data_IF_700238900590
#
_entry.id   IF_700238900590
#
_cell.length_a   1.000
_cell.length_b   1.000
_cell.length_c   1.000
_cell.angle_alpha   90.00
_cell.angle_beta   90.00
_cell.angle_gamma   90.00
#
_symmetry.space_group_name_H-M   'P 1'
#
loop_
_entity.id
_entity.type
_entity.pdbx_description
1 polymer ?
#
# COMPACT_ATOMS: atom_id res chain seq x y z
N UNK A 1 -29.03 -0.69 24.98
CA UNK A 1 -29.02 -1.80 25.66
C UNK A 1 -28.42 -3.21 25.01
N UNK A 2 -27.17 -3.45 25.02
CA UNK A 2 -27.05 -4.72 24.67
C UNK A 2 -27.78 -5.73 25.02
N UNK A 3 -28.59 -6.67 23.72
CA UNK A 3 -29.35 -7.61 24.27
C UNK A 3 -28.61 -9.18 24.44
N UNK A 4 -28.78 -10.13 25.14
CA UNK A 4 -28.49 -11.13 25.26
C UNK A 4 -28.02 -11.76 23.72
N UNK A 5 -26.73 -12.25 23.12
CA UNK A 5 -25.82 -12.91 22.20
C UNK A 5 -26.88 -14.07 22.28
N UNK A 6 -27.81 -14.24 20.63
CA UNK A 6 -27.98 -15.70 20.84
C UNK A 6 -27.19 -16.63 20.28
N UNK A 7 -26.55 -17.37 21.00
CA UNK A 7 -25.81 -18.55 20.62
C UNK A 7 -26.77 -19.26 19.03
N UNK A 8 -25.90 -18.82 18.43
CA UNK A 8 -26.50 -20.04 17.17
C UNK A 8 -26.13 -21.23 16.99
N UNK A 9 -25.32 -21.75 17.66
CA UNK A 9 -24.73 -23.34 17.66
C UNK A 9 -24.43 -23.97 19.21
N UNK A 10 -25.36 -24.08 20.08
CA UNK A 10 -25.22 -24.09 21.49
C UNK A 10 -26.11 -25.74 20.87
N UNK A 11 -27.47 -26.21 19.75
CA UNK A 11 -27.75 -27.46 19.35
C UNK A 11 -26.46 -28.74 18.87
N UNK A 12 -25.48 -27.70 17.92
CA UNK A 12 -24.29 -28.67 17.61
C UNK A 12 -23.69 -28.82 18.66
N UNK A 13 -22.95 -30.11 19.17
CA UNK A 13 -22.16 -30.77 19.75
C UNK A 13 -21.05 -30.50 19.07
N UNK A 14 -19.46 -29.96 19.93
CA UNK A 14 -18.51 -30.13 19.93
C UNK A 14 -17.98 -30.97 18.67
N UNK A 15 -17.76 -31.14 17.41
CA UNK A 15 -17.13 -32.10 16.70
C UNK A 15 -15.24 -32.02 16.88
N UNK A 16 -14.87 -32.90 17.28
CA UNK A 16 -13.09 -32.98 17.69
C UNK A 16 -12.92 -33.08 16.44
N UNK A 17 -11.93 -32.31 15.55
CA UNK A 17 -10.74 -32.46 14.73
C UNK A 17 -10.79 -34.20 14.25
N UNK A 18 -10.54 -34.83 15.15
CA UNK A 18 -9.99 -36.57 14.73
C UNK A 18 -11.31 -37.59 14.23
N UNK A 19 -13.11 -37.05 14.36
CA UNK A 19 -13.69 -37.22 14.48
C UNK A 19 -14.73 -36.98 12.60
N UNK A 20 -14.16 -35.48 12.50
CA UNK A 20 -13.88 -34.93 10.88
C UNK A 20 -13.30 -35.56 9.51
N UNK A 21 -11.87 -35.60 10.40
CA UNK A 21 -10.92 -36.39 9.53
C UNK A 21 -11.14 -38.19 8.97
N UNK A 22 -11.91 -38.91 10.44
CA UNK A 22 -12.60 -40.05 9.85
C UNK A 22 -13.60 -40.23 9.46
N UNK A 23 -14.30 -38.97 8.79
CA UNK A 23 -15.68 -39.01 8.05
C UNK A 23 -15.05 -38.51 6.48
N UNK A 24 -13.88 -37.78 6.19
CA UNK A 24 -13.06 -37.52 5.10
C UNK A 24 -12.75 -38.79 4.63
N UNK A 25 -11.40 -39.93 5.91
CA UNK A 25 -11.31 -40.52 4.59
C UNK A 25 -11.89 -41.55 4.84
N UNK A 26 -13.36 -41.61 4.90
CA UNK A 26 -14.58 -42.50 4.15
C UNK A 26 -14.78 -41.79 3.27
N UNK A 27 -15.41 -40.62 2.92
CA UNK A 27 -15.44 -39.73 1.56
C UNK A 27 -14.37 -40.30 0.63
N UNK A 28 -13.20 -39.83 0.85
CA UNK A 28 -12.12 -40.02 -0.10
C UNK A 28 -11.95 -41.92 -0.53
N UNK A 29 -12.67 -42.80 -0.24
CA UNK A 29 -12.67 -43.56 -0.99
C UNK A 29 -11.03 -44.02 -1.09
N UNK A 30 -10.17 -43.70 -0.60
CA UNK A 30 -8.58 -44.43 -0.91
C UNK A 30 -7.48 -43.71 -1.45
N UNK A 31 -8.13 -42.32 -1.71
CA UNK A 31 -7.29 -41.07 -2.36
C UNK A 31 -6.38 -40.48 -0.72
N UNK A 32 -5.24 -40.25 -1.32
CA UNK A 32 -4.48 -39.19 -0.03
C UNK A 32 -5.24 -37.96 -0.03
N UNK A 33 -5.49 -37.70 1.54
CA UNK A 33 -5.96 -36.50 2.37
C UNK A 33 -4.70 -35.21 1.49
N UNK A 34 -3.96 -35.34 1.18
CA UNK A 34 -2.54 -34.21 0.84
C UNK A 34 -3.40 -33.99 -0.50
N UNK A 35 -3.43 -35.20 -1.13
CA UNK A 35 -3.77 -35.00 -2.77
C UNK A 35 -4.90 -34.52 -2.91
N UNK A 36 -6.16 -34.74 -2.33
CA UNK A 36 -6.95 -34.89 -2.63
C UNK A 36 -8.02 -33.45 -2.02
N UNK A 37 -7.54 -32.97 -0.72
CA UNK A 37 -7.96 -31.68 -0.31
C UNK A 37 -6.83 -30.44 0.37
N UNK A 38 -5.34 -30.77 -0.02
CA UNK A 38 -4.53 -29.93 0.39
C UNK A 38 -4.27 -28.82 -1.03
N UNK A 39 -4.74 -27.95 -1.43
CA UNK A 39 -4.25 -27.32 -1.97
C UNK A 39 -3.22 -25.85 -2.20
N UNK A 40 -2.11 -25.87 -3.16
CA UNK A 40 -1.02 -25.19 -2.92
C UNK A 40 -1.74 -23.39 -3.36
N UNK A 41 -1.12 -22.56 -2.85
CA UNK A 41 -0.65 -21.37 -3.69
C UNK A 41 0.30 -20.92 -4.49
N UNK A 42 -0.09 -20.08 -5.32
CA UNK A 42 1.43 -20.49 -6.52
C UNK A 42 2.71 -19.62 -5.51
N UNK A 43 3.01 -19.92 -4.57
CA UNK A 43 3.71 -19.78 -3.60
C UNK A 43 4.22 -20.88 -2.89
N UNK A 44 3.18 -22.05 -3.34
CA UNK A 44 3.70 -23.14 -2.37
C UNK A 44 2.72 -23.12 -0.88
N UNK A 45 2.31 -22.10 -0.87
CA UNK A 45 1.67 -22.04 0.62
C UNK A 45 0.66 -23.28 0.65
N UNK A 46 0.57 -24.36 1.60
CA UNK A 46 -0.58 -25.21 1.57
C UNK A 46 -1.80 -24.51 2.28
N UNK A 47 -2.60 -24.82 1.68
CA UNK A 47 -4.18 -24.57 1.96
C UNK A 47 -4.65 -25.98 2.64
N UNK A 48 -4.75 -25.56 3.83
CA UNK A 48 -5.19 -26.68 4.75
C UNK A 48 -7.10 -26.10 4.03
N UNK A 49 -8.04 -27.74 4.10
CA UNK A 49 -9.11 -27.85 3.81
C UNK A 49 -10.19 -27.30 5.09
N UNK A 50 -9.63 -27.26 6.70
CA UNK A 50 -10.07 -26.75 7.56
C UNK A 50 -9.16 -26.12 8.34
N UNK A 51 -9.09 -24.98 8.91
CA UNK A 51 -8.55 -23.81 9.66
C UNK A 51 -8.70 -24.03 10.84
N UNK A 52 -8.68 -24.93 12.28
CA UNK A 52 -9.01 -24.66 13.31
C UNK A 52 -8.31 -23.38 14.16
N UNK A 53 -7.88 -23.42 15.34
CA UNK A 53 -7.40 -22.59 16.18
C UNK A 53 -6.23 -21.51 15.45
N UNK A 54 -6.44 -20.10 15.25
CA UNK A 54 -5.71 -19.52 15.14
C UNK A 54 -4.16 -19.30 15.30
N UNK A 55 -3.43 -18.68 15.14
CA UNK A 55 -2.17 -18.65 15.88
C UNK A 55 -2.01 -17.84 16.92
N UNK A 56 -1.13 -18.58 17.91
CA UNK A 56 -1.07 -18.34 19.13
C UNK A 56 -1.01 -16.64 19.66
N UNK A 57 -0.25 -16.39 18.32
CA UNK A 57 0.21 -14.94 18.19
C UNK A 57 -0.16 -14.30 16.81
N UNK A 58 -1.80 -13.78 17.00
CA UNK A 58 -2.22 -13.32 16.02
C UNK A 58 -1.37 -11.75 15.61
N UNK A 59 -1.30 -10.99 14.31
CA UNK A 59 -1.05 -9.72 14.33
C UNK A 59 -1.82 -9.19 14.36
N UNK A 60 -1.38 -8.10 15.22
CA UNK A 60 -2.50 -7.00 15.54
C UNK A 60 -2.82 -6.28 14.03
N UNK A 61 -4.57 -6.81 13.51
CA UNK A 61 -5.04 -6.07 12.35
C UNK A 61 -5.74 -4.80 12.39
N UNK A 62 -5.82 -4.74 13.66
CA UNK A 62 -7.14 -3.68 14.67
C UNK A 62 -6.83 -2.29 13.54
N UNK A 63 -8.19 -1.44 13.33
CA UNK A 63 -8.22 -0.37 12.56
C UNK A 63 -7.13 0.51 13.30
N UNK A 64 -6.51 1.45 12.72
CA UNK A 64 -5.29 1.80 13.42
C UNK A 64 -6.60 3.42 13.93
N UNK A 65 -7.71 3.92 13.13
CA UNK A 65 -8.64 4.86 13.12
C UNK A 65 -10.32 3.79 13.18
N UNK A 66 -10.86 3.91 13.95
CA UNK A 66 -12.19 3.64 14.54
C UNK A 66 -13.39 3.97 13.54
N UNK A 67 -13.38 5.73 13.64
CA UNK A 67 -13.78 6.55 12.94
C UNK A 67 -13.45 6.70 10.93
N UNK A 68 -12.32 6.77 11.03
CA UNK A 68 -12.00 6.23 9.18
C UNK A 68 -11.12 5.38 9.07
N UNK A 69 -11.65 3.58 9.38
CA UNK A 69 -10.80 2.70 9.27
C UNK A 69 -9.84 2.67 7.81
N UNK A 70 -10.39 2.90 6.65
CA UNK A 70 -9.52 3.34 5.22
C UNK A 70 -10.11 4.91 5.33
N UNK A 71 -8.35 4.91 4.08
CA UNK A 71 -8.43 6.05 3.55
C UNK A 71 -8.65 6.16 1.63
N UNK A 72 -9.96 6.94 1.33
CA UNK A 72 -10.19 7.05 0.26
C UNK A 72 -8.89 7.76 -0.43
N UNK A 73 -8.47 7.47 -1.27
CA UNK A 73 -7.26 8.05 -2.10
C UNK A 73 -7.71 8.09 -3.30
N UNK A 74 -7.89 9.06 -4.05
CA UNK A 74 -8.20 9.37 -5.47
C UNK A 74 -6.37 9.64 -6.51
N UNK A 75 -6.17 9.33 -7.81
CA UNK A 75 -5.37 8.87 -8.52
C UNK A 75 -5.32 10.21 -9.39
N UNK A 76 -4.12 11.26 -9.08
CA UNK A 76 -4.36 12.00 -10.60
C UNK A 76 -3.13 11.95 -11.21
N UNK A 77 -3.46 11.98 -12.41
CA UNK A 77 -2.86 11.60 -13.74
C UNK A 77 -2.85 12.23 -14.81
N UNK A 78 -3.59 13.14 -14.55
CA UNK A 78 -4.07 14.21 -16.07
C UNK A 78 -2.56 14.85 -16.46
N UNK A 79 -2.25 14.79 -18.02
CA UNK A 79 -1.13 16.03 -18.23
C UNK A 79 -1.08 17.30 -17.94
N UNK A 80 -2.15 17.76 -18.31
CA UNK A 80 -2.28 19.23 -17.92
C UNK A 80 -2.71 19.22 -16.48
N UNK A 81 -1.48 20.47 -16.33
CA UNK A 81 -1.91 20.59 -14.88
C UNK A 81 -3.15 21.62 -14.50
N UNK A 82 -3.73 22.48 -15.36
CA UNK A 82 -5.18 23.00 -14.58
C UNK A 82 -6.11 21.83 -14.43
N UNK A 83 -5.89 21.39 -15.64
CA UNK A 83 -6.83 19.83 -15.64
C UNK A 83 -6.62 18.69 -14.31
N UNK A 84 -5.51 18.46 -13.88
CA UNK A 84 -5.41 17.98 -12.60
C UNK A 84 -6.04 18.46 -11.90
N UNK A 85 -5.19 19.61 -11.31
CA UNK A 85 -6.03 20.69 -10.45
C UNK A 85 -7.38 20.41 -10.51
N UNK A 86 -8.20 20.84 -11.07
CA UNK A 86 -9.47 20.89 -11.26
C UNK A 86 -10.09 19.24 -10.95
N UNK A 87 -9.64 18.52 -11.06
CA UNK A 87 -10.06 17.06 -10.60
C UNK A 87 -9.78 16.69 -9.34
N UNK A 88 -8.30 16.87 -8.63
CA UNK A 88 -8.04 17.13 -7.56
C UNK A 88 -9.31 18.17 -6.26
N UNK A 89 -9.71 19.45 -7.02
CA UNK A 89 -10.44 19.81 -5.86
C UNK A 89 -12.05 19.19 -5.99
N UNK A 90 -12.34 18.44 -6.78
CA UNK A 90 -13.56 18.12 -7.30
C UNK A 90 -13.68 17.02 -6.46
N UNK A 91 -12.69 16.26 -6.40
CA UNK A 91 -12.90 14.62 -5.70
C UNK A 91 -12.59 14.76 -4.00
N UNK A 92 -12.05 15.94 -3.97
CA UNK A 92 -11.95 16.71 -2.42
C UNK A 92 -12.94 16.68 -1.88
N UNK A 93 -13.76 18.00 -2.80
CA UNK A 93 -15.02 18.56 -2.44
C UNK A 93 -15.95 16.71 -2.51
N UNK A 94 -15.73 15.83 -3.23
CA UNK A 94 -16.72 14.96 -3.63
C UNK A 94 -16.94 13.92 -2.37
N UNK A 95 -15.79 14.16 -1.26
CA UNK A 95 -15.29 13.25 -0.33
C UNK A 95 -14.26 12.53 -0.43
N UNK A 96 -13.62 12.43 -1.23
CA UNK A 96 -12.03 11.50 -1.06
C UNK A 96 -11.60 12.26 -0.15
N UNK A 97 -10.55 11.30 0.58
CA UNK A 97 -10.20 11.87 1.67
C UNK A 97 -8.79 12.04 1.38
N UNK A 98 -8.02 11.96 0.56
CA UNK A 98 -6.52 12.13 0.10
C UNK A 98 -6.52 12.18 -1.28
N UNK A 99 -5.70 12.78 -1.97
CA UNK A 99 -4.87 12.73 -3.42
C UNK A 99 -3.67 11.72 -3.69
N UNK A 100 -2.82 11.27 -4.77
CA UNK A 100 -1.71 10.56 -4.97
C UNK A 100 -1.71 11.19 -6.65
N UNK A 101 -0.70 12.10 -6.51
CA UNK A 101 -0.61 12.67 -7.68
C UNK A 101 0.87 11.75 -8.50
N UNK A 102 0.39 11.30 -9.97
CA UNK A 102 1.38 10.66 -10.77
C UNK A 102 2.25 11.63 -11.62
N UNK A 103 3.42 11.72 -10.99
CA UNK A 103 3.88 12.61 -11.55
C UNK A 103 4.94 11.95 -13.19
N UNK A 104 4.80 12.71 -14.20
CA UNK A 104 5.38 12.47 -15.29
C UNK A 104 5.66 13.56 -16.33
N UNK A 105 7.09 13.87 -16.07
CA UNK A 105 7.29 15.59 -16.78
C UNK A 105 7.24 15.66 -18.06
N UNK A 106 6.84 13.88 -18.84
CA UNK A 106 6.32 13.45 -20.49
C UNK A 106 4.85 13.63 -20.59
N UNK A 107 4.45 13.46 -19.23
CA UNK A 107 3.05 13.83 -19.72
C UNK A 107 2.40 12.67 -20.25
N UNK A 108 3.54 11.73 -20.51
CA UNK A 108 2.56 10.50 -21.18
C UNK A 108 1.77 9.49 -20.29
N UNK A 109 2.41 9.53 -18.71
CA UNK A 109 1.19 8.40 -17.82
C UNK A 109 1.56 9.03 -16.47
N UNK A 110 1.28 10.83 -16.68
CA UNK A 110 0.85 10.78 -15.35
C UNK A 110 1.03 12.96 -15.71
N UNK A 111 0.51 13.28 -14.49
CA UNK A 111 0.62 15.23 -14.39
C UNK A 111 2.20 15.58 -15.02
N UNK A 112 1.94 16.39 -15.65
CA UNK A 112 3.40 17.14 -16.17
C UNK A 112 4.34 18.05 -15.12
N UNK A 113 4.70 17.46 -14.64
CA UNK A 113 5.52 18.74 -13.60
C UNK A 113 6.95 17.79 -13.26
N UNK A 114 7.94 19.16 -14.16
CA UNK A 114 9.25 19.12 -14.14
C UNK A 114 9.49 19.88 -13.07
N UNK A 115 8.97 21.05 -11.93
CA UNK A 115 9.34 21.40 -11.28
C UNK A 115 8.56 21.48 -10.29
N UNK A 116 8.89 22.43 -9.06
CA UNK A 116 8.35 23.19 -7.91
C UNK A 116 6.87 23.96 -8.68
N UNK A 117 7.39 24.56 -9.45
CA UNK A 117 6.15 25.85 -9.65
C UNK A 117 5.08 24.79 -10.35
N UNK A 118 5.59 23.79 -10.93
CA UNK A 118 4.02 22.93 -11.73
C UNK A 118 3.85 21.97 -10.55
N UNK A 119 4.18 21.72 -9.66
CA UNK A 119 3.46 20.85 -8.95
C UNK A 119 2.85 22.19 -7.77
N UNK A 120 3.23 23.46 -7.74
CA UNK A 120 2.30 24.13 -6.99
C UNK A 120 1.11 24.85 -7.46
N UNK A 121 1.14 24.67 -9.28
CA UNK A 121 -0.21 25.07 -9.81
C UNK A 121 -1.04 23.82 -9.48
N UNK A 122 -0.50 22.65 -9.67
CA UNK A 122 -1.60 21.17 -9.41
C UNK A 122 -2.35 21.10 -8.02
N UNK A 123 -1.35 21.87 -7.45
CA UNK A 123 -1.90 21.92 -6.05
C UNK A 123 -2.48 23.26 -5.32
N UNK A 124 -2.81 24.31 -6.20
CA UNK A 124 -3.38 25.73 -5.70
C UNK A 124 -4.43 25.43 -5.41
N UNK A 125 -5.24 26.01 -4.15
CA UNK A 125 -6.65 25.72 -3.34
C UNK A 125 -6.49 24.50 -2.60
N UNK A 126 -5.62 23.74 -2.66
CA UNK A 126 -5.52 23.01 -1.89
C UNK A 126 -4.97 22.85 -0.45
N UNK A 127 -5.96 23.02 0.65
CA UNK A 127 -5.35 22.36 2.13
C UNK A 127 -4.55 21.55 2.37
N UNK A 128 -2.82 21.52 2.43
CA UNK A 128 -2.14 20.41 2.69
C UNK A 128 -2.28 20.04 4.04
N UNK A 129 -2.66 20.48 5.11
CA UNK A 129 -2.93 20.27 6.29
C UNK A 129 -3.98 20.03 6.64
N UNK A 130 -5.39 19.53 5.87
CA UNK A 130 -6.33 19.24 6.08
C UNK A 130 -6.35 17.92 4.95
N UNK A 131 -6.00 17.69 3.60
CA UNK A 131 -5.70 16.42 2.64
C UNK A 131 -4.72 15.76 2.49
N UNK A 132 -4.65 14.77 2.84
CA UNK A 132 -3.09 14.12 2.68
C UNK A 132 -3.00 14.34 1.05
N UNK A 133 -1.59 14.55 1.19
CA UNK A 133 -1.11 14.37 -0.39
C UNK A 133 -0.24 13.69 -0.52
N UNK A 134 0.05 12.42 -1.61
CA UNK A 134 0.74 12.03 -2.01
C UNK A 134 1.43 11.73 -3.33
N UNK A 135 2.59 11.02 -3.35
CA UNK A 135 3.47 11.57 -5.06
C UNK A 135 3.30 10.26 -4.97
N UNK A 136 3.33 9.79 -6.58
CA UNK A 136 3.94 8.75 -7.19
C UNK A 136 5.02 9.37 -8.28
N UNK A 137 5.99 9.49 -8.14
CA UNK A 137 7.09 10.53 -8.95
C UNK A 137 7.86 9.74 -9.67
N UNK A 138 8.27 7.94 -9.13
CA UNK A 138 9.23 7.01 -9.36
C UNK A 138 10.88 7.93 -9.04
N UNK A 139 11.83 7.62 -10.02
CA UNK A 139 12.81 8.27 -9.34
C UNK A 139 13.11 9.43 -9.12
N UNK A 140 11.78 9.85 -9.63
CA UNK A 140 12.17 11.73 -9.14
C UNK A 140 11.29 11.59 -7.49
N UNK A 141 11.25 10.89 -6.80
CA UNK A 141 10.69 10.71 -6.09
C UNK A 141 11.30 12.00 -4.61
N UNK A 142 12.67 11.76 -4.85
CA UNK A 142 13.66 12.67 -3.54
C UNK A 142 13.15 14.47 -4.13
N UNK A 143 13.41 14.51 -4.96
CA UNK A 143 13.17 15.78 -5.91
C UNK A 143 11.68 16.10 -5.78
N UNK A 144 10.80 15.61 -5.93
CA UNK A 144 9.11 15.86 -6.10
C UNK A 144 8.58 15.91 -4.39
N UNK A 145 9.74 15.27 -3.49
CA UNK A 145 9.46 15.16 -2.02
C UNK A 145 9.74 16.65 -1.46
N UNK A 146 11.07 16.92 -2.05
CA UNK A 146 11.33 18.45 -1.60
C UNK A 146 10.79 19.52 -2.00
N UNK A 147 10.06 19.57 -3.46
CA UNK A 147 8.90 20.64 -4.02
C UNK A 147 8.01 20.53 -3.17
N UNK A 148 6.86 19.07 -2.76
CA UNK A 148 6.18 19.22 -1.98
C UNK A 148 6.43 19.49 -0.25
N UNK A 149 7.43 19.23 0.21
CA UNK A 149 7.93 19.48 1.32
C UNK A 149 8.24 21.54 1.66
N UNK A 150 8.58 22.07 0.39
CA UNK A 150 8.80 23.36 -0.21
C UNK A 150 7.44 23.94 -0.36
N UNK A 151 6.28 23.44 -0.19
CA UNK A 151 4.56 23.75 -0.57
C UNK A 151 4.01 23.77 0.90
N UNK A 152 4.75 22.44 1.65
CA UNK A 152 4.28 22.66 2.99
C UNK A 152 4.88 23.18 4.08
N UNK A 153 5.78 24.19 3.81
CA UNK A 153 6.60 24.80 4.73
C UNK A 153 5.83 25.65 6.10
N UNK A 154 4.95 26.12 5.55
CA UNK A 154 3.39 26.43 6.81
C UNK A 154 2.62 25.94 7.55
N UNK A 155 2.45 24.35 7.20
CA UNK A 155 2.18 23.09 7.57
C UNK A 155 3.05 21.54 7.89
N UNK A 156 3.89 22.19 9.03
CA UNK A 156 4.77 21.13 9.48
C UNK A 156 4.09 19.78 10.23
N UNK A 157 2.98 19.73 10.50
CA UNK A 157 1.94 18.66 10.87
C UNK A 157 1.18 18.09 9.44
N UNK A 158 1.27 18.93 8.40
CA UNK A 158 0.42 18.24 6.93
C UNK A 158 0.90 16.32 6.87
N UNK A 159 0.08 15.34 6.79
CA UNK A 159 -0.57 14.26 6.65
C UNK A 159 0.77 13.97 5.67
N UNK A 160 1.93 14.72 5.09
CA UNK A 160 2.34 13.94 3.91
C UNK A 160 2.87 12.65 3.46
N UNK A 161 2.72 12.25 2.07
CA UNK A 161 2.99 11.12 1.87
C UNK A 161 4.27 11.35 0.93
N UNK A 162 5.26 11.22 0.66
CA UNK A 162 6.51 11.86 -0.10
C UNK A 162 7.04 10.34 -1.03
N UNK A 163 6.44 9.12 -0.15
CA UNK A 163 6.62 7.68 -1.40
C UNK A 163 7.35 7.74 -2.19
N UNK A 164 8.77 8.35 -1.82
CA UNK A 164 9.93 7.77 -2.40
C UNK A 164 10.34 6.35 -2.39
N UNK A 165 9.80 5.88 -3.63
CA UNK A 165 10.24 4.77 -3.88
C UNK A 165 11.00 4.13 -5.44
N UNK A 166 12.39 3.90 -5.54
CA UNK A 166 12.90 3.56 -6.70
C UNK A 166 12.52 2.07 -7.49
N UNK A 167 12.18 1.08 -6.04
CA UNK A 167 12.34 -0.07 -6.29
C UNK A 167 10.82 -0.71 -6.95
N UNK A 168 9.93 0.13 -6.31
CA UNK A 168 8.32 -0.02 -7.30
C UNK A 168 8.94 1.00 -9.05
N UNK A 169 9.66 2.36 -8.74
CA UNK A 169 9.64 2.32 -10.34
C UNK A 169 10.47 1.66 -11.03
N UNK A 170 11.75 0.98 -10.76
CA UNK A 170 12.14 0.20 -11.61
C UNK A 170 11.86 -0.84 -12.61
N UNK A 171 10.65 -1.49 -12.28
CA UNK A 171 9.47 -2.25 -12.96
C UNK A 171 9.21 -1.57 -14.15
N UNK A 172 8.65 -0.43 -13.69
CA UNK A 172 7.69 0.51 -14.35
C UNK A 172 8.55 0.79 -15.62
N UNK A 173 9.88 1.19 -15.32
CA UNK A 173 11.02 2.05 -16.66
C UNK A 173 11.54 0.79 -17.45
N UNK A 174 11.09 -0.16 -16.69
CA UNK A 174 12.43 -1.61 -17.69
C UNK A 174 13.72 -0.87 -17.04
N UNK A 175 14.34 -0.09 -16.53
CA UNK A 175 15.70 0.20 -16.43
C UNK A 175 15.70 1.36 -15.25
N UNK A 176 16.74 1.80 -14.42
CA UNK A 176 16.79 2.76 -13.61
C UNK A 176 17.91 3.66 -14.25
N UNK A 177 17.84 4.91 -14.04
CA UNK A 177 18.77 6.06 -14.59
C UNK A 177 20.23 6.02 -13.60
N UNK A 178 20.92 5.46 -14.13
CA UNK A 178 22.38 4.92 -13.64
C UNK A 178 22.21 3.96 -12.14
N UNK A 179 22.90 3.82 -10.92
CA UNK A 179 23.05 2.66 -10.24
C UNK A 179 21.98 3.01 -9.08
N UNK A 180 21.72 2.11 -9.00
CA UNK A 180 20.25 1.45 -7.79
C UNK A 180 20.22 2.22 -6.67
N UNK A 181 21.53 1.68 -6.25
CA UNK A 181 21.87 1.99 -4.78
C UNK A 181 22.11 3.65 -4.73
N UNK A 182 22.54 4.49 -5.51
CA UNK A 182 22.40 6.14 -5.35
C UNK A 182 20.96 6.54 -5.50
N UNK A 183 19.71 5.81 -6.05
CA UNK A 183 18.68 6.43 -5.64
C UNK A 183 18.18 5.87 -4.00
N UNK A 184 18.02 4.45 -3.66
CA UNK A 184 18.32 4.01 -2.23
C UNK A 184 18.84 5.38 -1.24
N UNK A 185 19.80 5.36 -1.62
CA UNK A 185 20.97 6.38 -0.92
C UNK A 185 20.25 7.89 -1.34
N UNK A 186 19.90 8.32 -2.08
CA UNK A 186 19.08 9.63 -2.01
C UNK A 186 17.93 9.98 -1.36
N UNK A 187 16.83 9.04 -1.61
CA UNK A 187 15.83 8.16 -1.07
C UNK A 187 16.16 8.94 0.53
N UNK A 188 16.94 7.87 0.68
CA UNK A 188 17.10 7.68 2.20
C UNK A 188 17.53 9.22 3.01
N UNK A 189 18.54 9.83 2.22
CA UNK A 189 19.45 11.05 2.59
C UNK A 189 17.92 11.96 2.85
N UNK A 190 16.85 11.98 1.82
CA UNK A 190 16.31 13.12 1.65
C UNK A 190 15.01 12.75 2.65
N UNK A 191 14.86 11.81 2.88
CA UNK A 191 13.79 11.38 4.04
C UNK A 191 13.96 11.58 5.33
N UNK A 192 15.63 11.56 5.72
CA UNK A 192 15.92 11.55 7.33
C UNK A 192 15.74 13.01 7.11
N UNK A 193 16.05 13.99 6.73
CA UNK A 193 16.27 15.42 6.66
C UNK A 193 14.72 15.73 6.47
N UNK A 194 13.68 14.97 5.48
CA UNK A 194 12.25 15.58 5.42
C UNK A 194 11.83 15.08 6.54
N UNK A 195 11.78 14.11 7.48
CA UNK A 195 11.89 13.51 8.95
C UNK A 195 11.74 14.69 10.05
N UNK A 196 12.62 15.68 10.16
CA UNK A 196 12.69 16.49 10.78
C UNK A 196 12.00 17.88 10.46
N UNK A 197 11.39 18.18 9.59
CA UNK A 197 10.83 19.15 9.00
C UNK A 197 8.83 18.42 9.16
N UNK A 198 9.06 17.35 8.77
CA UNK A 198 7.26 16.77 8.77
C UNK A 198 7.53 15.76 9.66
N UNK A 199 7.59 16.06 10.87
CA UNK A 199 7.34 14.34 11.46
C UNK A 199 5.78 13.83 11.21
N UNK A 200 5.21 14.11 10.60
CA UNK A 200 3.61 12.83 10.31
C UNK A 200 3.67 12.75 9.34
N UNK A 201 5.08 12.73 7.99
CA UNK A 201 4.54 12.30 7.11
C UNK A 201 5.37 10.89 6.61
N UNK A 202 4.85 10.26 5.53
CA UNK A 202 5.11 9.03 5.50
C UNK A 202 6.56 9.32 4.11
N UNK A 203 7.23 8.43 4.17
CA UNK A 203 8.64 8.93 3.67
C UNK A 203 8.45 7.79 2.35
N UNK A 204 8.80 6.38 2.55
CA UNK A 204 8.51 5.45 1.64
C UNK A 204 7.21 4.84 1.56
N UNK A 205 7.18 4.24 0.15
CA UNK A 205 6.09 3.25 0.61
C UNK A 205 6.46 2.30 -0.34
N UNK A 206 6.79 0.81 -0.12
CA UNK A 206 6.81 -0.13 -0.98
C UNK A 206 5.73 -0.62 -2.30
N UNK A 207 5.16 0.08 -2.72
CA UNK A 207 3.54 0.07 -3.37
C UNK A 207 3.32 -1.27 -3.98
N UNK A 208 4.20 -2.18 -4.20
CA UNK A 208 4.04 -3.78 -4.44
C UNK A 208 3.74 -3.85 -6.08
N UNK A 209 3.79 -2.95 -6.51
CA UNK A 209 3.08 -3.11 -7.98
C UNK A 209 4.09 -3.77 -9.13
N UNK A 210 3.60 -5.15 -9.52
CA UNK A 210 4.44 -5.50 -10.52
C UNK A 210 3.25 -5.39 -11.64
N UNK A 211 4.36 -5.15 -13.30
CA UNK A 211 3.51 -5.49 -14.15
C UNK A 211 3.04 -6.83 -14.66
N UNK A 212 1.20 -6.94 -13.87
CA UNK A 212 0.61 -7.97 -14.12
C UNK A 212 0.71 -8.56 -15.63
N UNK A 213 1.32 -9.03 -16.73
CA UNK A 213 0.83 -9.94 -17.77
C UNK A 213 1.80 -10.78 -18.11
N UNK A 214 2.75 -11.44 -17.26
CA UNK A 214 3.47 -12.62 -17.60
C UNK A 214 4.92 -12.69 -16.36
N UNK A 215 4.41 -13.08 -14.94
CA UNK A 215 4.99 -13.77 -14.00
C UNK A 215 4.56 -14.45 -12.94
N UNK A 216 3.95 -15.46 -12.74
CA UNK A 216 3.40 -15.68 -11.21
C UNK A 216 3.97 -15.33 -10.25
N UNK A 217 4.40 -14.08 -10.15
CA UNK A 217 5.12 -13.76 -8.75
C UNK A 217 4.07 -13.51 -7.13
N UNK A 218 4.36 -14.36 -6.41
CA UNK A 218 3.63 -14.34 -4.86
C UNK A 218 3.50 -13.33 -4.59
N UNK A 219 2.11 -13.55 -3.48
CA UNK A 219 1.61 -12.58 -2.38
C UNK A 219 3.18 -12.62 -1.12
N UNK A 220 3.31 -13.40 -1.19
CA UNK A 220 4.50 -13.91 -0.27
C UNK A 220 6.09 -13.15 -0.50
N UNK A 221 6.33 -12.88 -1.83
CA UNK A 221 7.62 -12.10 -2.68
C UNK A 221 6.95 -10.91 -2.77
N UNK A 222 6.12 -10.66 -2.85
CA UNK A 222 5.83 -8.89 -2.90
C UNK A 222 5.86 -8.39 -1.51
N UNK A 223 5.51 -9.22 -0.28
CA UNK A 223 5.53 -8.75 1.15
C UNK A 223 7.17 -8.99 1.66
N UNK A 224 8.11 -9.91 1.20
CA UNK A 224 9.57 -9.80 1.44
C UNK A 224 10.38 -8.67 0.66
N UNK A 225 10.35 -8.28 -0.29
CA UNK A 225 10.57 -6.97 -1.10
C UNK A 225 9.81 -5.57 -0.48
N UNK A 226 8.47 -5.61 0.24
CA UNK A 226 7.97 -4.17 0.87
C UNK A 226 8.85 -4.33 2.48
N UNK A 227 8.82 -5.33 2.82
CA UNK A 227 9.71 -5.76 4.45
C UNK A 227 10.98 -5.34 4.49
N UNK A 228 11.74 -4.75 3.92
CA UNK A 228 13.03 -4.77 4.47
C UNK A 228 13.81 -5.12 6.00
N UNK A 229 14.67 -6.14 5.81
CA UNK A 229 15.12 -6.53 7.25
C UNK A 229 14.89 -5.87 8.42
N UNK A 230 14.02 -6.30 8.97
CA UNK A 230 13.42 -6.03 10.52
C UNK A 230 14.63 -6.32 11.73
N UNK A 231 15.62 -5.17 12.20
CA UNK A 231 16.35 -5.38 13.35
C UNK A 231 16.33 -6.70 14.11
N UNK A 232 17.16 -7.34 14.06
CA UNK A 232 18.06 -8.10 14.97
C UNK A 232 17.85 -7.35 16.04
N UNK A 233 17.92 -8.51 17.62
CA UNK A 233 17.48 -8.37 18.61
C UNK A 233 19.18 -7.26 19.03
#
# INVERSE_FOLDING_TARGET
MSGPVLSLADDFPAAPKAEWLSLVEKTLKGQSFEDALISHTVGGIAIQPLYTEGPQNPRDLRARDAARPWDLRTVVAHPDAARANAEILKDLEQGAASVLIRIDPTGQDGVAIADAQGLARVLDGVLLDLAPVALDAGFLGPRAADWLAALAKGAPNAPLAFQMDPLSAFPRSGAAPGPMESHLVSAATVGARLLGIHPKASLMLALGWMPSRRAPTVAAETRWLSIGPGAAP
#
